data_IF_834145706210
#
_entry.id   IF_834145706210
#
_cell.length_a   1.000
_cell.length_b   1.000
_cell.length_c   1.000
_cell.angle_alpha   90.00
_cell.angle_beta   90.00
_cell.angle_gamma   90.00
#
_symmetry.space_group_name_H-M   'P 1'
#
loop_
_entity.id
_entity.type
_entity.pdbx_description
1 polymer ?
#
# COMPACT_ATOMS: atom_id res chain seq x y z
N UNK A 1 4.62 0.24 -0.23
CA UNK A 1 4.04 -0.95 -0.85
C UNK A 1 5.61 -1.91 -0.66
N UNK A 2 6.41 -1.62 -1.38
CA UNK A 2 7.80 -2.04 -1.37
C UNK A 2 8.64 -2.57 -0.29
N UNK A 3 9.01 -3.57 -0.88
CA UNK A 3 9.84 -4.30 0.82
C UNK A 3 10.81 -5.10 -0.51
N UNK A 4 12.31 -5.24 0.08
CA UNK A 4 13.53 -6.02 -0.54
C UNK A 4 13.48 -7.41 -0.49
N UNK A 5 12.56 -7.95 0.64
CA UNK A 5 12.66 -9.54 0.37
C UNK A 5 11.38 -10.10 -0.75
N UNK A 6 10.65 -8.74 -1.26
CA UNK A 6 9.77 -9.55 -1.93
C UNK A 6 9.26 -9.12 -2.92
N UNK A 7 8.37 -9.58 -4.14
CA UNK A 7 8.38 -9.48 -5.63
C UNK A 7 7.79 -8.31 -6.00
N UNK A 8 8.33 -7.14 -6.49
CA UNK A 8 7.10 -5.88 -6.96
C UNK A 8 6.05 -5.61 -6.70
N UNK A 9 4.96 -5.29 -6.29
CA UNK A 9 3.56 -4.51 -6.60
C UNK A 9 3.47 -3.62 -7.44
N UNK A 10 3.70 -2.14 -6.83
CA UNK A 10 3.19 -1.31 -6.89
C UNK A 10 1.91 -0.50 -7.08
N UNK A 11 1.23 -1.51 -6.46
CA UNK A 11 -0.09 -1.02 -5.98
C UNK A 11 -0.23 0.52 -5.11
N UNK A 12 0.55 0.61 -3.97
CA UNK A 12 0.34 1.89 -3.56
C UNK A 12 0.52 3.44 -4.06
N UNK A 13 0.67 3.35 -5.26
CA UNK A 13 1.49 4.41 -6.04
C UNK A 13 2.05 5.80 -5.20
N UNK A 14 2.86 5.70 -3.96
CA UNK A 14 3.06 6.60 -3.44
C UNK A 14 4.31 6.94 -3.69
N UNK A 15 5.25 5.85 -4.47
CA UNK A 15 6.68 6.26 -4.80
C UNK A 15 6.62 6.95 -6.64
N UNK A 16 5.54 7.79 -6.44
CA UNK A 16 5.66 8.33 -8.14
C UNK A 16 6.74 9.30 -8.23
N UNK A 17 7.17 9.13 -9.08
CA UNK A 17 8.32 10.04 -9.63
C UNK A 17 8.44 10.62 -11.18
N UNK A 18 8.40 11.67 -11.66
CA UNK A 18 8.86 11.84 -12.99
C UNK A 18 10.22 11.41 -13.85
N UNK A 19 9.70 10.61 -14.39
CA UNK A 19 11.36 9.86 -15.69
C UNK A 19 11.36 10.71 -17.28
N UNK A 20 11.92 11.53 -17.30
CA UNK A 20 12.41 11.84 -18.39
C UNK A 20 12.89 11.00 -19.16
N UNK A 21 12.62 10.62 -20.65
CA UNK A 21 13.72 9.99 -21.68
C UNK A 21 13.11 10.42 -22.92
N UNK A 22 14.45 10.81 -23.70
CA UNK A 22 14.95 11.13 -25.02
C UNK A 22 13.58 12.70 -24.73
N UNK A 23 13.89 13.94 -23.88
CA UNK A 23 13.07 14.65 -23.16
C UNK A 23 11.57 14.56 -23.49
N UNK A 24 10.79 13.08 -23.35
CA UNK A 24 10.07 13.19 -22.61
C UNK A 24 9.36 12.63 -21.52
N UNK A 25 9.15 13.63 -20.61
CA UNK A 25 8.31 13.11 -19.01
C UNK A 25 7.17 12.86 -18.68
N UNK A 26 7.39 11.46 -17.88
CA UNK A 26 6.16 10.77 -17.85
C UNK A 26 6.21 10.44 -16.13
N UNK A 27 5.02 10.40 -15.69
CA UNK A 27 4.73 9.95 -14.47
C UNK A 27 5.22 7.90 -14.36
N UNK A 28 6.06 7.69 -13.44
CA UNK A 28 6.14 6.44 -13.26
C UNK A 28 6.04 5.86 -11.50
N UNK A 29 5.43 4.67 -11.38
CA UNK A 29 6.33 3.83 -10.08
C UNK A 29 7.36 3.91 -9.95
N UNK A 30 8.17 4.61 -8.90
CA UNK A 30 9.55 3.59 -8.79
C UNK A 30 10.29 2.55 -8.37
N UNK A 31 9.18 1.63 -7.84
CA UNK A 31 9.65 0.66 -7.14
C UNK A 31 9.00 -0.37 -8.45
N UNK A 32 9.05 -0.15 -9.52
CA UNK A 32 8.40 -1.19 -10.77
C UNK A 32 9.28 -0.63 -11.71
N UNK A 33 9.43 0.63 -11.85
CA UNK A 33 10.35 1.43 -13.17
C UNK A 33 11.60 0.86 -13.66
N UNK A 34 11.97 -0.17 -14.89
CA UNK A 34 13.61 -0.34 -14.40
C UNK A 34 14.18 1.25 -14.49
N UNK A 35 15.64 1.22 -13.98
CA UNK A 35 16.74 1.63 -14.37
C UNK A 35 17.30 1.24 -15.29
N UNK A 36 17.68 2.53 -16.67
CA UNK A 36 18.20 2.07 -17.55
C UNK A 36 19.31 3.36 -17.80
N UNK A 37 19.71 3.50 -18.59
CA UNK A 37 21.05 4.61 -19.17
C UNK A 37 20.08 5.70 -19.78
N UNK A 38 20.85 7.04 -19.65
CA UNK A 38 19.92 7.77 -20.42
C UNK A 38 18.39 8.48 -19.84
N UNK A 39 17.91 7.63 -18.46
CA UNK A 39 16.60 8.67 -18.15
C UNK A 39 17.35 9.69 -16.91
N UNK A 40 16.40 10.45 -16.67
CA UNK A 40 16.94 11.46 -15.70
C UNK A 40 15.54 11.20 -14.42
N UNK A 41 15.69 11.35 -13.63
CA UNK A 41 14.52 10.81 -12.57
C UNK A 41 14.45 11.91 -11.43
N UNK A 42 13.14 12.81 -11.44
CA UNK A 42 12.73 13.94 -10.73
C UNK A 42 11.59 13.22 -10.06
N UNK A 43 11.97 13.85 -8.65
CA UNK A 43 11.24 12.90 -7.46
C UNK A 43 10.91 14.12 -6.56
N UNK A 44 10.75 15.37 -7.46
CA UNK A 44 10.20 16.47 -6.12
C UNK A 44 9.30 18.08 -7.39
N UNK A 45 9.55 17.45 -8.21
CA UNK A 45 8.26 18.19 -9.53
C UNK A 45 7.04 18.58 -8.75
N UNK A 46 6.25 19.48 -9.57
CA UNK A 46 5.16 19.94 -9.03
C UNK A 46 4.03 18.80 -9.06
N UNK A 47 4.28 18.24 -10.80
CA UNK A 47 3.10 17.09 -11.26
C UNK A 47 3.69 16.00 -10.02
N UNK A 48 5.40 15.61 -9.45
CA UNK A 48 4.85 14.47 -8.69
C UNK A 48 4.37 14.37 -7.68
N UNK A 49 4.35 15.80 -6.78
CA UNK A 49 3.77 15.76 -5.56
C UNK A 49 2.07 16.59 -5.43
N UNK A 50 1.74 16.64 -6.42
CA UNK A 50 0.16 16.98 -7.41
C UNK A 50 0.02 15.37 -7.45
N UNK A 51 0.65 14.64 -7.87
CA UNK A 51 0.16 13.17 -7.91
C UNK A 51 0.24 12.56 -6.25
N UNK A 52 1.03 12.83 -5.54
CA UNK A 52 1.61 11.88 -3.99
C UNK A 52 0.20 12.44 -3.68
N UNK A 53 0.32 13.53 -3.60
CA UNK A 53 -1.02 14.40 -2.78
C UNK A 53 -3.02 13.69 -2.70
N UNK A 54 -2.50 13.15 -4.08
CA UNK A 54 -4.05 12.69 -4.87
C UNK A 54 -4.30 11.46 -4.35
N UNK A 55 -3.26 10.33 -4.09
CA UNK A 55 -2.86 9.43 -3.20
C UNK A 55 -2.75 9.34 -2.20
N UNK A 56 -2.61 10.30 -1.60
CA UNK A 56 -2.80 10.39 -0.07
C UNK A 56 -4.21 10.98 0.55
N UNK A 57 -5.04 11.77 -0.44
CA UNK A 57 -6.33 11.80 -0.48
C UNK A 57 -7.72 10.54 -0.71
N UNK A 58 -6.80 10.04 -1.32
CA UNK A 58 -7.23 8.35 -1.42
C UNK A 58 -7.14 7.73 -0.21
N UNK A 59 -6.77 7.77 0.44
CA UNK A 59 -5.56 6.83 1.79
C UNK A 59 -6.70 7.59 2.95
N UNK A 60 -6.69 8.67 2.91
CA UNK A 60 -7.62 9.59 3.94
C UNK A 60 -9.35 8.91 3.71
N UNK A 61 -9.61 8.95 2.48
CA UNK A 61 -10.86 8.49 2.33
C UNK A 61 -11.24 7.10 3.09
N UNK A 62 -10.50 6.59 2.80
CA UNK A 62 -10.54 4.70 3.54
C UNK A 62 -9.61 4.37 4.71
N UNK A 63 -9.15 5.54 5.20
CA UNK A 63 -8.20 4.95 6.42
C UNK A 63 -7.93 6.53 6.98
N UNK A 64 -9.31 7.21 7.50
CA UNK A 64 -9.29 8.33 8.31
C UNK A 64 -8.56 8.23 9.72
N UNK A 65 -8.68 6.98 10.51
CA UNK A 65 -8.33 6.67 11.47
C UNK A 65 -6.87 6.23 11.71
N UNK A 66 -6.31 5.94 10.81
CA UNK A 66 -4.88 5.17 10.47
C UNK A 66 -3.91 6.45 11.25
N UNK A 67 -3.82 6.46 12.03
CA UNK A 67 -2.58 7.87 12.62
C UNK A 67 -1.04 7.77 11.90
N UNK A 68 -0.86 6.79 11.04
CA UNK A 68 0.19 6.57 10.43
C UNK A 68 0.04 7.26 8.70
N UNK A 69 -1.07 7.09 8.26
CA UNK A 69 -1.85 7.82 7.13
C UNK A 69 -2.11 9.14 7.16
N UNK A 70 -2.62 9.61 8.32
CA UNK A 70 -2.95 10.98 8.62
C UNK A 70 -1.49 12.00 8.92
N UNK A 71 -0.51 11.11 9.38
CA UNK A 71 0.16 12.29 9.74
C UNK A 71 1.33 12.60 8.10
N UNK A 72 0.78 11.06 7.53
CA UNK A 72 2.15 11.12 5.80
C UNK A 72 1.28 12.20 5.20
N UNK A 73 -0.18 12.36 5.18
CA UNK A 73 -1.07 13.13 4.60
C UNK A 73 -0.58 14.69 4.96
N UNK A 74 -0.61 14.99 6.62
CA UNK A 74 0.06 16.31 6.98
C UNK A 74 1.35 16.24 6.27
N UNK A 75 2.26 15.89 6.40
CA UNK A 75 3.47 15.83 5.55
C UNK A 75 3.83 16.66 4.01
N UNK A 76 2.78 16.11 3.17
CA UNK A 76 2.49 16.56 1.91
C UNK A 76 1.40 17.33 2.10
N UNK A 77 1.05 17.76 3.46
CA UNK A 77 0.10 19.25 2.98
C UNK A 77 -1.50 18.65 2.75
N UNK A 78 -1.56 17.95 2.89
CA UNK A 78 -3.29 16.99 2.69
C UNK A 78 -3.76 17.03 4.25
N UNK A 79 -5.04 18.05 3.75
CA UNK A 79 -5.64 17.59 5.56
C UNK A 79 -6.87 16.92 5.43
N UNK A 80 -7.26 16.91 4.27
CA UNK A 80 -9.08 16.72 4.01
C UNK A 80 -9.12 15.93 2.77
N UNK A 81 -9.86 15.01 2.20
CA UNK A 81 -10.23 14.26 1.18
C UNK A 81 -11.07 14.81 0.50
N UNK A 82 -11.25 15.09 -0.88
CA UNK A 82 -12.70 15.34 -2.11
C UNK A 82 -13.49 13.80 -2.08
N UNK A 83 -12.53 12.68 -1.72
CA UNK A 83 -13.18 11.78 -1.96
C UNK A 83 -13.89 11.05 -0.39
N UNK A 84 -15.66 10.64 -0.80
CA UNK A 84 -16.27 10.43 0.13
C UNK A 84 -16.93 8.75 -0.59
N UNK A 85 -15.94 7.98 0.95
CA UNK A 85 -16.30 6.97 1.18
C UNK A 85 -17.51 6.42 2.45
N UNK A 86 -18.24 5.33 2.11
CA UNK A 86 -19.13 4.89 2.72
C UNK A 86 -18.73 4.90 3.80
N UNK A 87 -19.15 4.56 5.24
CA UNK A 87 -18.44 4.21 6.14
C UNK A 87 -18.57 2.88 6.52
N UNK A 88 -18.74 1.91 6.07
CA UNK A 88 -19.07 0.61 5.94
C UNK A 88 -17.70 0.26 4.69
N UNK A 89 -17.13 1.33 3.89
CA UNK A 89 -16.14 0.73 2.95
C UNK A 89 -14.97 1.76 3.60
N UNK A 90 -14.88 1.83 5.04
CA UNK A 90 -13.90 2.90 5.69
C UNK A 90 -13.23 1.07 6.29
N UNK A 91 -11.98 1.29 6.46
CA UNK A 91 -10.82 0.92 6.97
C UNK A 91 -9.13 1.58 7.18
N UNK A 92 -8.66 0.94 7.86
CA UNK A 92 -7.20 1.02 7.99
C UNK A 92 -6.19 0.36 7.49
N UNK A 93 -7.08 -0.98 6.88
CA UNK A 93 -6.16 -1.69 5.97
C UNK A 93 -5.94 -0.41 4.14
N UNK A 94 -4.84 -0.16 4.21
CA UNK A 94 -4.90 0.47 2.70
C UNK A 94 -4.82 -0.38 1.27
N UNK A 95 -4.74 -1.41 1.38
CA UNK A 95 -4.83 -2.58 0.58
C UNK A 95 -3.56 -2.80 -0.36
N UNK A 96 -2.08 -2.67 0.72
CA UNK A 96 -1.38 -2.39 0.24
C UNK A 96 -0.66 -3.94 -0.28
N UNK A 97 -1.25 -5.16 -0.08
CA UNK A 97 -0.70 -6.60 -0.20
C UNK A 97 0.79 -6.56 0.40
N UNK A 98 0.90 -6.31 1.30
CA UNK A 98 2.79 -6.90 1.79
C UNK A 98 2.14 -7.60 2.73
N UNK A 99 1.01 -7.84 3.99
CA UNK A 99 0.59 -9.02 4.60
C UNK A 99 0.33 -10.36 3.27
N UNK A 100 -0.18 -10.15 2.18
CA UNK A 100 -0.57 -11.45 1.19
C UNK A 100 0.79 -12.30 0.39
N UNK A 101 1.44 -10.65 0.20
CA UNK A 101 2.91 -11.23 -0.64
C UNK A 101 3.52 -11.88 0.59
N UNK A 102 3.99 -11.34 1.74
CA UNK A 102 4.91 -12.31 2.57
C UNK A 102 4.06 -13.50 3.47
N UNK A 103 2.73 -13.43 3.34
CA UNK A 103 1.97 -15.09 3.67
C UNK A 103 2.59 -16.01 2.49
N UNK A 104 2.65 -15.03 1.15
CA UNK A 104 2.79 -16.07 -0.15
C UNK A 104 4.54 -16.51 -0.35
N UNK A 105 4.84 -14.99 -0.33
CA UNK A 105 6.33 -15.45 -0.68
C UNK A 105 7.52 -15.78 0.28
N UNK A 106 7.09 -15.30 1.47
CA UNK A 106 8.41 -15.60 2.59
C UNK A 106 7.98 -16.74 3.25
N UNK A 107 6.78 -17.08 4.00
CA UNK A 107 6.19 -18.14 4.82
C UNK A 107 5.30 -18.95 3.76
N UNK A 108 5.32 -19.27 2.27
CA UNK A 108 4.69 -20.34 1.58
C UNK A 108 3.61 -20.74 2.27
N UNK A 109 2.78 -19.92 2.82
CA UNK A 109 1.31 -20.87 3.41
C UNK A 109 0.71 -20.30 2.52
N UNK A 110 0.06 -19.27 2.06
CA UNK A 110 -0.92 -18.61 1.30
C UNK A 110 -2.30 -18.27 2.27
N UNK A 111 -2.22 -18.27 3.61
CA UNK A 111 -3.25 -18.18 4.20
C UNK A 111 -4.37 -17.34 4.33
N UNK A 112 -4.05 -15.86 3.55
CA UNK A 112 -4.73 -14.72 3.67
C UNK A 112 -4.37 -14.34 2.31
N UNK A 113 -5.62 -13.46 1.38
CA UNK A 113 -5.51 -13.03 0.26
C UNK A 113 -6.28 -12.01 0.44
N UNK A 114 -6.43 -11.17 -0.78
CA UNK A 114 -7.91 -10.34 -1.11
C UNK A 114 -9.14 -10.98 -1.54
N UNK A 115 -10.13 -10.69 -0.96
CA UNK A 115 -11.18 -11.34 -1.45
C UNK A 115 -11.93 -9.34 -1.67
N UNK A 116 -13.63 -9.72 -2.49
CA UNK A 116 -13.99 -8.66 -2.93
C UNK A 116 -13.56 -7.68 -3.77
N UNK A 117 -13.79 -6.53 -4.69
CA UNK A 117 -13.50 -5.51 -5.58
C UNK A 117 -13.84 -4.10 -5.35
N UNK A 118 -13.06 -3.43 -5.69
CA UNK A 118 -13.13 -1.98 -5.99
C UNK A 118 -12.74 -1.15 -4.34
N UNK A 119 -13.90 -0.96 -3.51
CA UNK A 119 -13.76 0.17 -2.73
C UNK A 119 -14.22 -0.80 -1.33
N UNK A 120 -15.15 -2.01 -1.69
CA UNK A 120 -15.42 -2.93 -1.11
C UNK A 120 -14.08 -3.94 -1.00
N UNK A 121 -12.74 -3.85 -1.20
CA UNK A 121 -11.92 -5.03 -1.40
C UNK A 121 -11.26 -4.94 0.05
N UNK A 122 -11.08 -6.06 0.30
CA UNK A 122 -10.23 -6.42 1.83
C UNK A 122 -9.21 -7.70 2.13
N UNK A 123 -8.86 -7.49 3.52
CA UNK A 123 -7.82 -8.97 3.49
C UNK A 123 -8.63 -9.55 3.92
N UNK A 124 -8.39 -10.89 3.61
CA UNK A 124 -9.31 -12.02 4.04
C UNK A 124 -8.59 -13.47 4.25
N UNK A 125 -9.25 -14.69 4.91
CA UNK A 125 -9.32 -15.93 4.92
C UNK A 125 -9.85 -16.68 3.91
N UNK A 126 -9.70 -17.28 3.26
CA UNK A 126 -10.44 -18.68 2.96
C UNK A 126 -11.45 -18.71 3.56
N UNK A 127 -13.09 -18.73 3.00
CA UNK A 127 -13.96 -19.03 3.65
C UNK A 127 -14.21 -18.17 5.01
N UNK A 128 -14.07 -17.21 5.03
CA UNK A 128 -14.03 -16.42 6.54
C UNK A 128 -13.38 -17.03 7.74
N UNK A 129 -12.71 -18.59 7.18
CA UNK A 129 -12.33 -19.48 8.29
C UNK A 129 -11.07 -19.04 8.88
N UNK A 130 -9.75 -20.12 10.04
CA UNK A 130 -8.73 -20.03 10.00
C UNK A 130 -8.43 -21.14 8.92
N UNK A 131 -7.49 -20.26 8.40
CA UNK A 131 -6.48 -21.73 7.61
C UNK A 131 -5.67 -22.18 8.41
N UNK A 132 -6.02 -23.39 7.61
CA UNK A 132 -4.97 -24.24 8.32
C UNK A 132 -3.96 -24.55 7.84
N UNK A 133 -3.11 -23.52 6.85
CA UNK A 133 -1.72 -23.26 6.32
C UNK A 133 -1.60 -22.06 7.07
N UNK A 134 -1.91 -21.71 8.43
CA UNK A 134 -1.56 -20.71 9.02
C UNK A 134 -0.66 -20.91 9.99
N UNK A 135 0.37 -20.82 10.47
CA UNK A 135 1.06 -21.33 11.26
C UNK A 135 1.42 -20.07 12.59
N UNK A 136 0.70 -19.21 12.57
CA UNK A 136 0.88 -18.25 13.68
C UNK A 136 2.46 -17.43 13.20
N UNK A 137 3.15 -17.87 12.09
CA UNK A 137 4.69 -16.88 11.91
C UNK A 137 4.60 -15.17 12.33
N UNK A 138 3.75 -14.57 12.14
CA UNK A 138 3.36 -13.04 12.44
C UNK A 138 3.56 -12.15 11.30
N UNK A 139 4.60 -12.81 10.25
CA UNK A 139 5.15 -12.41 9.00
C UNK A 139 4.26 -11.17 8.47
N UNK A 140 3.17 -10.84 8.38
CA UNK A 140 2.05 -10.35 7.90
C UNK A 140 1.58 -9.19 8.96
N UNK A 141 2.13 -9.19 10.03
CA UNK A 141 2.05 -8.60 11.00
C UNK A 141 3.07 -7.48 11.06
N UNK A 142 4.41 -8.14 10.98
CA UNK A 142 5.29 -7.20 10.97
C UNK A 142 5.63 -6.01 9.85
N UNK A 143 5.07 -6.71 8.02
CA UNK A 143 5.16 -6.03 7.29
C UNK A 143 4.31 -5.24 7.05
N UNK A 144 3.01 -4.88 7.99
CA UNK A 144 2.02 -4.22 7.76
C UNK A 144 2.60 -2.65 8.26
N UNK A 145 2.21 -1.87 7.08
CA UNK A 145 2.88 0.06 7.42
C UNK A 145 1.72 0.58 8.09
N UNK A 146 0.33 -0.03 8.03
CA UNK A 146 -0.41 0.48 9.04
C UNK A 146 -0.87 -0.44 10.62
N UNK A 147 0.22 -1.25 10.91
CA UNK A 147 -0.35 -1.86 12.28
C UNK A 147 -2.00 -2.30 12.15
N UNK A 148 -2.83 -2.60 11.32
CA UNK A 148 -3.69 -2.85 11.41
C UNK A 148 -4.43 -4.69 11.55
N UNK A 149 -2.63 -5.11 11.27
CA UNK A 149 -2.41 -6.72 11.67
C UNK A 149 -1.95 -6.83 13.31
N UNK A 150 -2.91 -6.83 14.04
CA UNK A 150 -2.14 -6.97 15.11
C UNK A 150 -1.47 -8.02 15.45
N UNK A 151 -0.35 -8.49 16.61
CA UNK A 151 0.11 -9.56 17.01
C UNK A 151 -0.21 -9.63 18.49
N UNK A 152 -1.28 -10.45 18.85
CA UNK A 152 -1.90 -10.67 20.44
C UNK A 152 -0.57 -11.34 20.72
N UNK A 153 -0.02 -11.13 22.14
CA UNK A 153 1.09 -11.74 23.06
C UNK A 153 0.08 -12.97 23.52
N UNK A 154 0.45 -14.08 23.50
CA UNK A 154 0.20 -15.23 24.04
C UNK A 154 0.70 -15.15 25.46
N UNK A 155 -0.54 -15.21 26.43
CA UNK A 155 -0.15 -15.24 28.27
C UNK A 155 0.16 -16.55 28.30
#
# INVERSE_FOLDING_TARGET
CYHEEMSTYGACRLCLVEVVRRGWPSIQPACLYPAREGIEVNTDTERVRKSRKVMLELYLARSPDSQVIVDLAKEYGVRDTRFKLKESERSECILCGLCVRACAEISKRHAISFAHRGSKRMIQTPFEELADTCVGCQACAFVCPTGVIKIDEAD
#
